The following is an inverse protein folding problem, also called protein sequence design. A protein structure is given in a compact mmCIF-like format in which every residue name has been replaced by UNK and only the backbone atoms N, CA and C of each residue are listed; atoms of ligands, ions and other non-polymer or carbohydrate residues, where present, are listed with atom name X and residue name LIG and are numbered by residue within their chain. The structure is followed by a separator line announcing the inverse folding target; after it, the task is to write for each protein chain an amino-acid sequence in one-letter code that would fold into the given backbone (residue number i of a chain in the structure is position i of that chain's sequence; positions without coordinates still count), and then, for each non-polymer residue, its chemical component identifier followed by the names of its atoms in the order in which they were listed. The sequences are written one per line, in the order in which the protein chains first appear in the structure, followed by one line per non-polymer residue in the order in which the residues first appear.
data_IF_277250527632
#
_entry.id   IF_277250527632
#
_cell.length_a   1.000
_cell.length_b   1.000
_cell.length_c   1.000
_cell.angle_alpha   90.00
_cell.angle_beta   90.00
_cell.angle_gamma   90.00
#
_symmetry.space_group_name_H-M   'P 1'
#
loop_
_entity.id
_entity.type
_entity.pdbx_description
1 polymer ?
#
# COMPACT_ATOMS: atom_id res chain seq x y z
N UNK A 1 4.33 -4.98 22.90
CA UNK A 1 3.77 -5.74 21.67
C UNK A 1 3.45 -5.50 20.55
N UNK A 2 3.87 -4.62 18.98
CA UNK A 2 2.80 -4.23 17.99
C UNK A 2 1.97 -4.99 17.76
N UNK A 3 0.58 -4.13 17.14
CA UNK A 3 -0.68 -4.66 16.74
C UNK A 3 0.20 -5.62 15.21
N UNK A 4 0.85 -5.15 14.81
CA UNK A 4 1.16 -5.74 13.73
C UNK A 4 1.88 -7.51 14.22
N UNK A 5 2.63 -7.41 15.03
CA UNK A 5 2.81 -8.98 15.39
C UNK A 5 1.43 -9.98 15.08
N UNK A 6 0.81 -9.41 15.47
CA UNK A 6 -0.98 -10.26 15.66
C UNK A 6 -1.51 -10.63 14.29
N UNK A 7 -0.92 -9.66 13.35
CA UNK A 7 -1.59 -9.86 11.77
C UNK A 7 -1.16 -11.27 10.82
N UNK A 8 -1.75 -11.83 10.15
CA UNK A 8 -2.01 -12.88 9.36
C UNK A 8 -1.07 -11.95 8.13
N UNK A 9 -0.12 -12.01 7.70
CA UNK A 9 0.87 -11.58 6.36
C UNK A 9 0.91 -12.50 5.52
N UNK A 10 0.75 -12.22 3.94
CA UNK A 10 2.20 -12.52 3.19
C UNK A 10 3.11 -11.99 2.76
N UNK A 11 4.48 -12.23 2.54
CA UNK A 11 5.49 -11.47 2.22
C UNK A 11 5.40 -11.47 0.83
N UNK A 12 5.31 -10.35 -0.11
CA UNK A 12 5.86 -9.90 -1.13
C UNK A 12 7.29 -9.15 -1.70
N UNK A 13 7.97 -9.53 -3.08
CA UNK A 13 9.05 -9.09 -3.25
C UNK A 13 8.34 -8.02 -4.22
N UNK A 14 8.49 -6.79 -4.06
CA UNK A 14 7.78 -6.04 -4.73
C UNK A 14 9.02 -4.67 -5.57
N UNK A 15 9.93 -5.25 -6.04
CA UNK A 15 11.03 -5.30 -6.85
C UNK A 15 10.54 -4.20 -8.06
N UNK A 16 11.23 -3.21 -8.83
CA UNK A 16 10.97 -1.73 -9.49
C UNK A 16 10.40 -2.87 -10.90
N UNK A 17 10.60 -3.68 -11.17
CA UNK A 17 9.93 -4.26 -12.67
C UNK A 17 8.83 -5.25 -12.32
N UNK A 18 8.21 -5.50 -10.68
CA UNK A 18 6.86 -5.66 -10.53
C UNK A 18 5.61 -4.79 -9.51
N UNK A 19 5.72 -4.20 -10.07
CA UNK A 19 4.61 -3.12 -9.80
C UNK A 19 3.58 -3.64 -9.25
N UNK A 20 2.75 -2.97 -7.94
CA UNK A 20 1.29 -3.73 -7.35
C UNK A 20 0.87 -2.66 -7.43
N UNK A 21 -0.51 -3.24 -8.31
CA UNK A 21 -1.73 -2.24 -8.14
C UNK A 21 -2.55 -2.47 -6.75
N UNK A 22 -2.73 -1.23 -5.86
CA UNK A 22 -3.11 -1.30 -4.45
C UNK A 22 -4.30 -1.41 -4.27
N UNK A 23 -5.10 -2.23 -4.29
CA UNK A 23 -6.97 -2.46 -4.20
C UNK A 23 -7.40 -2.12 -2.81
N UNK A 24 -8.78 -1.77 -2.81
CA UNK A 24 -9.14 -1.97 -1.29
C UNK A 24 -9.47 -3.19 -0.75
N UNK A 25 -9.09 -4.15 -1.17
CA UNK A 25 -9.18 -5.37 0.13
C UNK A 25 -7.72 -5.53 0.98
N UNK A 26 -6.93 -5.21 0.44
CA UNK A 26 -5.22 -5.41 1.07
C UNK A 26 -4.64 -4.12 2.09
N UNK A 27 -3.68 -4.30 2.32
CA UNK A 27 -2.58 -3.11 3.04
C UNK A 27 -1.38 -4.01 3.16
N UNK A 28 -0.67 -3.28 2.67
CA UNK A 28 0.77 -3.20 2.95
C UNK A 28 1.82 -2.90 3.85
N UNK A 29 2.65 -3.65 4.71
CA UNK A 29 3.49 -2.85 5.72
C UNK A 29 4.85 -2.59 4.67
N UNK A 30 5.94 -1.99 4.76
CA UNK A 30 7.30 -2.33 4.45
C UNK A 30 7.99 -2.36 5.42
N UNK A 31 8.62 -4.01 5.19
CA UNK A 31 9.22 -4.70 5.75
C UNK A 31 10.98 -4.32 5.91
N UNK A 32 11.35 -3.58 4.75
CA UNK A 32 12.53 -3.58 3.63
C UNK A 32 12.67 -2.97 2.53
N UNK A 33 12.89 -1.93 2.01
CA UNK A 33 13.70 -1.27 1.44
C UNK A 33 12.70 0.41 0.94
N UNK A 34 12.22 0.54 -0.26
CA UNK A 34 11.60 1.92 -0.06
C UNK A 34 10.55 1.49 -1.31
N UNK A 35 9.38 2.11 -1.23
CA UNK A 35 8.28 2.41 -2.13
C UNK A 35 7.76 3.45 -2.42
N UNK A 36 8.12 3.25 -3.72
CA UNK A 36 7.33 5.16 -4.40
C UNK A 36 5.84 4.65 -4.70
N UNK A 37 4.73 5.70 -4.26
CA UNK A 37 3.52 5.38 -4.81
C UNK A 37 3.01 6.11 -5.67
N UNK A 38 2.31 6.17 -6.85
CA UNK A 38 2.15 6.79 -8.10
C UNK A 38 0.61 6.74 -8.21
N UNK A 39 -0.45 7.50 -8.94
CA UNK A 39 -1.44 7.16 -9.64
C UNK A 39 -1.25 7.03 -11.16
N UNK A 40 -2.02 6.07 -11.12
CA UNK A 40 -1.89 5.61 -12.98
C UNK A 40 -3.48 5.61 -13.44
N UNK A 41 -3.34 5.35 -14.97
CA UNK A 41 -4.48 5.24 -15.81
C UNK A 41 -4.50 3.70 -15.84
N UNK A 42 -5.15 2.68 -15.23
CA UNK A 42 -5.23 1.38 -15.80
C UNK A 42 -6.17 1.41 -17.15
N UNK A 43 -5.64 0.26 -17.64
CA UNK A 43 -5.71 -0.46 -19.13
C UNK A 43 -6.31 -1.70 -18.88
N UNK A 44 -7.03 -2.51 -20.17
CA UNK A 44 -7.45 -3.73 -19.85
C UNK A 44 -6.57 -4.57 -20.37
N UNK A 45 -5.35 -4.36 -20.50
CA UNK A 45 -3.73 -5.32 -20.61
C UNK A 45 -2.99 -4.78 -19.58
N UNK A 46 -3.28 -4.01 -18.81
CA UNK A 46 -2.30 -4.08 -17.27
C UNK A 46 -2.38 -2.40 -16.86
N UNK A 47 -1.38 -1.78 -16.29
CA UNK A 47 -0.86 -0.80 -16.25
C UNK A 47 0.17 -0.02 -16.85
N UNK A 48 -0.35 0.29 -18.21
CA UNK A 48 0.47 0.79 -19.02
C UNK A 48 0.55 2.47 -19.41
N UNK A 49 -0.33 2.82 -18.04
CA UNK A 49 -0.60 4.79 -18.30
C UNK A 49 0.89 5.37 -17.79
N UNK A 50 0.68 6.59 -18.14
CA UNK A 50 1.54 7.57 -16.95
C UNK A 50 1.58 7.71 -16.03
N UNK A 51 2.73 7.11 -15.10
CA UNK A 51 2.48 7.16 -13.79
C UNK A 51 2.83 8.39 -13.34
N UNK A 52 1.94 9.31 -12.62
CA UNK A 52 1.95 10.38 -11.69
C UNK A 52 2.89 10.00 -10.66
N UNK A 53 3.97 10.69 -10.15
CA UNK A 53 4.36 10.06 -8.88
C UNK A 53 3.33 10.88 -7.46
N UNK A 54 3.56 10.71 -6.43
CA UNK A 54 2.86 10.83 -5.26
C UNK A 54 3.73 11.22 -3.85
N UNK A 55 4.32 10.09 -3.20
CA UNK A 55 5.37 10.25 -2.71
C UNK A 55 5.82 9.08 -2.54
N UNK A 56 7.33 8.65 -1.48
CA UNK A 56 7.80 7.87 -1.08
C UNK A 56 7.78 7.42 0.51
N UNK A 57 7.68 5.80 0.43
CA UNK A 57 7.35 5.30 2.03
C UNK A 57 8.17 4.56 2.46
N UNK A 58 8.90 4.31 3.88
CA UNK A 58 9.54 3.42 3.80
C UNK A 58 9.61 2.36 5.24
N UNK A 59 10.74 1.33 5.48
CA UNK A 59 10.32 0.70 6.55
C UNK A 59 9.42 0.81 7.77
N UNK A 60 8.33 -0.18 7.73
CA UNK A 60 7.74 0.18 9.33
C UNK A 60 6.57 1.66 8.89
N UNK A 61 6.08 1.91 7.13
CA UNK A 61 5.03 2.68 6.86
C UNK A 61 4.26 1.95 6.20
N UNK A 62 2.73 2.09 6.46
CA UNK A 62 2.41 1.66 6.06
C UNK A 62 1.60 1.51 4.65
N UNK A 63 0.92 1.36 4.19
CA UNK A 63 0.19 1.17 2.42
C UNK A 63 -1.52 0.78 2.70
N UNK A 64 -2.45 1.62 2.25
CA UNK A 64 -3.73 1.14 2.05
C UNK A 64 -3.81 0.95 0.08
N UNK A 65 -4.86 -0.02 -0.06
CA UNK A 65 -5.33 0.39 -1.44
C UNK A 65 -6.52 1.16 -1.69
N UNK A 66 -7.06 0.71 -2.70
CA UNK A 66 -8.62 1.95 -2.69
C UNK A 66 -8.93 1.83 -4.12
N UNK A 67 -10.10 1.15 -4.17
CA UNK A 67 -10.89 0.61 -5.32
C UNK A 67 -10.41 2.03 -6.74
N UNK A 68 -10.32 1.48 -7.76
CA UNK A 68 -9.88 2.02 -8.83
C UNK A 68 -11.28 3.24 -9.31
N UNK A 69 -10.78 4.52 -9.60
CA UNK A 69 -11.84 5.68 -9.81
C UNK A 69 -11.87 6.25 -10.95
N UNK A 70 -13.29 6.02 -11.54
CA UNK A 70 -13.62 5.89 -12.50
C UNK A 70 -14.26 7.49 -13.30
N UNK A 71 -13.26 8.18 -14.04
CA UNK A 71 -13.79 9.53 -14.39
C UNK A 71 -13.56 9.79 -16.22
N UNK A 72 -14.42 10.08 -16.78
CA UNK A 72 -14.17 10.20 -18.38
C UNK A 72 -13.33 10.16 -19.23
N UNK A 73 -12.09 10.52 -18.60
CA UNK A 73 -10.83 10.30 -19.00
C UNK A 73 -10.43 8.77 -19.16
N UNK A 74 -10.93 8.03 -17.95
CA UNK A 74 -10.89 6.38 -17.38
C UNK A 74 -10.71 5.91 -16.32
N UNK A 75 -10.42 5.08 -16.02
CA UNK A 75 -10.27 4.64 -14.98
C UNK A 75 -8.85 4.64 -14.40
N UNK A 76 -8.63 4.71 -13.04
CA UNK A 76 -7.40 5.41 -12.64
C UNK A 76 -7.00 4.56 -10.83
N UNK A 77 -6.27 4.25 -11.00
CA UNK A 77 -5.71 3.63 -9.49
C UNK A 77 -4.17 3.65 -8.79
N UNK A 78 -3.77 3.55 -7.38
CA UNK A 78 -2.56 3.74 -7.02
C UNK A 78 -1.84 2.44 -7.53
N UNK A 79 -0.46 2.74 -7.43
CA UNK A 79 0.06 1.68 -8.05
C UNK A 79 1.75 2.03 -7.14
N UNK A 80 1.70 1.01 -6.26
CA UNK A 80 3.44 0.44 -5.49
C UNK A 80 4.25 0.05 -6.35
N UNK A 81 5.91 0.92 -6.58
CA UNK A 81 6.73 0.31 -7.19
C UNK A 81 7.62 0.53 -6.23
N UNK A 82 8.26 -0.84 -5.71
CA UNK A 82 9.32 -0.77 -4.57
C UNK A 82 10.73 -0.35 -5.15
N UNK A 83 11.54 -0.39 -4.84
CA UNK A 83 13.45 0.08 -5.31
C UNK A 83 13.85 -1.50 -5.15
N UNK A 84 15.12 -1.60 -4.77
CA UNK A 84 16.04 -2.61 -4.97
C UNK A 84 15.75 -3.10 -3.97
N UNK A 85 15.63 -4.85 -3.79
CA UNK A 85 15.22 -5.08 -2.22
C UNK A 85 14.36 -4.95 -1.52
N UNK A 86 13.61 -4.49 -1.79
CA UNK A 86 12.09 -3.79 -1.62
C UNK A 86 11.19 -5.24 -1.08
N UNK A 87 10.84 -5.24 0.32
CA UNK A 87 9.72 -6.19 1.06
C UNK A 87 8.64 -5.86 1.42
N UNK A 88 7.72 -6.24 0.90
CA UNK A 88 5.95 -5.92 1.61
C UNK A 88 5.65 -6.82 2.46
N UNK A 89 4.72 -6.86 3.34
CA UNK A 89 3.78 -7.40 4.43
C UNK A 89 2.68 -7.46 3.98
N UNK A 90 2.00 -7.99 3.48
CA UNK A 90 0.34 -7.87 2.58
C UNK A 90 -0.27 -8.50 3.50
N UNK A 91 -1.47 -7.96 3.88
CA UNK A 91 -2.51 -8.57 4.83
C UNK A 91 -3.92 -8.28 4.23
N UNK A 92 -5.18 -8.75 4.36
CA UNK A 92 -6.11 -8.26 4.02
C UNK A 92 -6.87 -7.52 5.03
N UNK A 93 -7.30 -5.59 4.15
CA UNK A 93 -7.54 -4.50 5.25
C UNK A 93 -8.63 -5.02 6.38
N UNK A 94 -9.17 -5.81 6.11
CA UNK A 94 -10.74 -6.45 7.23
C UNK A 94 -9.82 -6.42 8.48
N UNK A 95 -8.43 -6.82 8.56
CA UNK A 95 -7.56 -7.30 9.98
C UNK A 95 -7.44 -6.01 10.83
N UNK A 96 -6.98 -4.81 9.79
CA UNK A 96 -7.07 -3.68 10.44
C UNK A 96 -8.19 -2.95 10.57
N UNK A 97 -9.08 -2.99 10.28
CA UNK A 97 -10.57 -2.89 10.70
C UNK A 97 -11.49 -3.08 11.61
N UNK A 98 -10.39 -4.33 11.70
CA UNK A 98 -11.32 -4.96 13.20
C UNK A 98 -10.35 -5.08 14.35
N UNK A 99 -9.62 -3.97 14.45
CA UNK A 99 -8.98 -3.91 15.48
C UNK A 99 -9.38 -2.63 16.40
N UNK A 100 -9.92 -3.31 18.10
CA UNK A 100 -10.75 -2.27 18.51
C UNK A 100 -10.30 -1.95 19.94
N UNK A 101 -8.78 -2.77 20.23
CA UNK A 101 -8.27 -2.03 21.35
C UNK A 101 -7.48 -0.94 21.31
N UNK A 102 -7.64 0.12 22.43
CA UNK A 102 -7.34 1.24 21.88
C UNK A 102 -6.03 1.82 21.72
N UNK A 103 -5.04 1.01 22.43
CA UNK A 103 -3.66 1.38 21.87
C UNK A 103 -3.40 0.81 20.86
N UNK A 104 -3.73 -0.26 20.29
CA UNK A 104 -3.72 -0.75 18.72
C UNK A 104 -4.47 0.32 17.86
N UNK A 105 -5.24 1.11 18.58
CA UNK A 105 -5.99 1.69 17.14
C UNK A 105 -5.02 2.75 17.42
N UNK A 106 -4.89 3.13 18.15
CA UNK A 106 -3.47 4.34 18.80
C UNK A 106 -2.74 4.10 17.52
N UNK A 107 -1.82 3.18 17.95
CA UNK A 107 -0.61 2.75 16.64
C UNK A 107 -0.95 2.62 15.43
N UNK A 108 -2.00 2.30 14.75
CA UNK A 108 -2.84 2.46 13.56
C UNK A 108 -2.57 3.68 13.18
N UNK A 109 -3.19 4.82 13.92
CA UNK A 109 -3.98 5.93 13.82
C UNK A 109 -2.44 6.76 13.45
N UNK A 110 -1.50 6.43 14.53
CA UNK A 110 -0.12 6.71 13.85
C UNK A 110 0.76 6.48 12.76
N UNK A 111 0.51 5.15 12.55
CA UNK A 111 1.26 5.04 11.01
C UNK A 111 0.34 5.74 9.87
N UNK A 112 -1.11 5.63 9.45
CA UNK A 112 -1.90 6.43 8.87
C UNK A 112 -1.50 7.58 9.07
N UNK A 113 -1.32 8.29 10.33
CA UNK A 113 -0.62 10.09 10.63
C UNK A 113 0.63 10.24 8.86
N UNK A 114 1.49 9.23 9.61
CA UNK A 114 2.49 9.42 8.13
C UNK A 114 2.45 9.49 6.63
N UNK A 115 0.78 9.31 6.23
CA UNK A 115 0.43 9.55 5.31
C UNK A 115 0.72 11.13 4.71
N UNK A 116 0.71 12.06 5.63
CA UNK A 116 -0.21 13.40 5.70
C UNK A 116 1.14 14.75 5.79
N UNK A 117 2.38 14.20 5.45
CA UNK A 117 3.77 14.83 5.91
C UNK A 117 3.17 16.50 6.71
#
# INVERSE_FOLDING_TARGET
MSFIDRLQFNQIQAEGNRPILLTDQKAWIVQAGKVDLFITRIMNDGITGRREYLFSIGPGDLLLGLSPHTVPEGEFGLLAVGHTDTTLLECVAQQLAAIKDEPDRQELIDLLRRWRN
#
